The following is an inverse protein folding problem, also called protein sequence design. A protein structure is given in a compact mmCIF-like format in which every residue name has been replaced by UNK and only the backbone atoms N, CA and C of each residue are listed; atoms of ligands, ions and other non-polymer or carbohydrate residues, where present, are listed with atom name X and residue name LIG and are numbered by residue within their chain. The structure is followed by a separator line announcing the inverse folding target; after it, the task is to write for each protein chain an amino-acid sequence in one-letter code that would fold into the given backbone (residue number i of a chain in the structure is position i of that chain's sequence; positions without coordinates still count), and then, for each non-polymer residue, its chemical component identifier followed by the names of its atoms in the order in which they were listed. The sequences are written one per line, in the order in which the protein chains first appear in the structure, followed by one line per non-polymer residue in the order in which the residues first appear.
data_IF_069956756448
#
_entry.id   IF_069956756448
#
_cell.length_a   1.000
_cell.length_b   1.000
_cell.length_c   1.000
_cell.angle_alpha   90.00
_cell.angle_beta   90.00
_cell.angle_gamma   90.00
#
_symmetry.space_group_name_H-M   'P 1'
#
loop_
_entity.id
_entity.type
_entity.pdbx_description
1 polymer ?
#
# COMPACT_ATOMS: atom_id res chain seq x y z
N UNK A 1 4.04 -4.69 -21.65
CA UNK A 1 4.03 -4.25 -20.05
C UNK A 1 4.02 -5.60 -19.12
N UNK A 2 5.49 -6.16 -18.70
CA UNK A 2 5.31 -7.50 -18.08
C UNK A 2 4.77 -6.63 -16.60
N UNK A 3 3.90 -6.93 -16.17
CA UNK A 3 2.92 -6.52 -14.99
C UNK A 3 4.24 -7.32 -13.84
N UNK A 4 4.88 -6.84 -13.18
CA UNK A 4 5.40 -7.55 -12.24
C UNK A 4 4.60 -8.39 -11.32
N UNK A 5 3.90 -9.75 -11.20
CA UNK A 5 3.02 -10.30 -10.61
C UNK A 5 3.18 -10.27 -9.03
N UNK A 6 4.67 -9.54 -8.68
CA UNK A 6 4.69 -9.67 -7.04
C UNK A 6 3.57 -8.80 -6.45
N UNK A 7 3.12 -9.39 -5.46
CA UNK A 7 2.26 -8.68 -4.24
C UNK A 7 2.97 -8.56 -3.31
N UNK A 8 2.96 -7.22 -2.39
CA UNK A 8 3.05 -7.07 -1.46
C UNK A 8 1.91 -6.85 -0.55
N UNK A 9 2.15 -7.52 0.73
CA UNK A 9 1.03 -8.09 1.66
C UNK A 9 0.45 -6.42 2.49
N UNK A 10 -0.72 -6.81 2.96
CA UNK A 10 -2.09 -5.74 3.59
C UNK A 10 -1.76 -6.61 4.95
N UNK A 11 -1.72 -5.97 5.76
CA UNK A 11 -1.98 -6.20 7.26
C UNK A 11 -3.94 -5.93 7.57
N UNK A 12 -4.49 -6.47 7.85
CA UNK A 12 -6.16 -6.06 7.63
C UNK A 12 -5.52 -5.70 9.13
N UNK A 13 -6.53 -4.50 9.53
CA UNK A 13 -6.87 -3.78 10.24
C UNK A 13 -8.55 -4.50 11.02
N UNK A 14 -9.16 -4.80 10.12
CA UNK A 14 -10.76 -5.15 10.40
C UNK A 14 -10.70 -7.07 11.02
N UNK A 15 -11.45 -7.21 12.01
CA UNK A 15 -11.97 -8.99 11.74
C UNK A 15 -12.64 -9.13 10.84
N UNK A 16 -13.56 -8.43 10.04
CA UNK A 16 -14.30 -8.64 9.05
C UNK A 16 -13.20 -7.98 7.53
N UNK A 17 -12.60 -8.56 6.71
CA UNK A 17 -12.39 -7.95 6.03
C UNK A 17 -12.49 -7.71 4.92
N UNK A 18 -13.84 -8.23 4.52
CA UNK A 18 -14.32 -7.81 3.05
C UNK A 18 -14.36 -6.75 2.28
N UNK A 19 -13.62 -5.63 2.93
CA UNK A 19 -13.31 -4.32 1.83
C UNK A 19 -11.86 -3.76 1.89
N UNK A 20 -10.99 -4.52 3.14
CA UNK A 20 -9.78 -4.20 2.78
C UNK A 20 -8.56 -5.50 1.84
N UNK A 21 -8.52 -4.47 1.06
CA UNK A 21 -7.32 -5.56 0.48
C UNK A 21 -6.19 -6.44 0.87
N UNK A 22 -5.81 -7.65 0.61
CA UNK A 22 -5.44 -8.30 1.18
C UNK A 22 -3.68 -8.16 0.65
N UNK A 23 -3.81 -7.58 -0.52
CA UNK A 23 -2.40 -7.50 -1.54
C UNK A 23 -2.82 -6.08 -2.51
N UNK A 24 -0.93 -5.37 -2.82
CA UNK A 24 -1.15 -4.32 -3.37
C UNK A 24 -0.13 -4.93 -4.49
N UNK A 25 -0.27 -4.64 -5.99
CA UNK A 25 0.69 -4.74 -6.82
C UNK A 25 2.37 -4.38 -6.52
N UNK A 26 3.07 -5.28 -6.50
CA UNK A 26 4.45 -4.24 -6.24
C UNK A 26 4.97 -2.89 -6.63
N UNK A 27 4.54 -3.48 -7.97
CA UNK A 27 4.85 -2.42 -8.99
C UNK A 27 4.22 -1.02 -8.92
N UNK A 28 3.01 -0.92 -8.36
CA UNK A 28 2.16 0.27 -7.47
C UNK A 28 3.01 1.04 -6.33
N UNK A 29 3.47 0.16 -6.01
CA UNK A 29 4.69 0.68 -4.69
C UNK A 29 6.19 0.84 -5.15
N UNK A 30 7.14 0.07 -5.87
CA UNK A 30 8.35 0.52 -5.97
C UNK A 30 8.94 1.79 -6.28
N UNK A 31 8.19 2.78 -6.65
CA UNK A 31 7.93 4.05 -7.23
C UNK A 31 8.24 4.79 -5.48
N UNK A 32 7.99 4.54 -5.08
CA UNK A 32 7.56 4.93 -3.31
C UNK A 32 8.66 4.31 -2.62
N UNK A 33 9.88 3.37 -3.18
CA UNK A 33 11.07 2.77 -2.06
C UNK A 33 11.61 4.16 -1.62
N UNK A 34 11.76 5.25 -1.48
CA UNK A 34 12.28 6.23 -0.94
C UNK A 34 10.96 6.89 0.24
N UNK A 35 9.87 6.85 -0.05
CA UNK A 35 8.98 7.19 0.83
C UNK A 35 8.81 6.34 2.18
N UNK A 36 9.19 4.52 1.62
CA UNK A 36 9.08 4.00 2.52
C UNK A 36 10.21 3.58 3.76
N UNK A 37 11.29 4.13 2.99
CA UNK A 37 13.03 4.00 3.61
C UNK A 37 12.29 5.90 4.72
N UNK A 38 11.67 6.65 4.28
CA UNK A 38 11.38 8.17 5.29
C UNK A 38 10.96 7.30 6.51
N UNK A 39 9.33 6.49 6.14
CA UNK A 39 8.34 6.53 6.77
C UNK A 39 8.92 5.46 7.82
N UNK A 40 9.39 4.15 7.87
CA UNK A 40 9.55 2.99 8.41
C UNK A 40 11.08 3.01 8.72
N UNK A 41 12.10 3.36 7.93
CA UNK A 41 13.72 3.30 8.13
C UNK A 41 13.66 1.79 7.35
N UNK A 42 12.71 1.59 6.57
CA UNK A 42 13.09 -0.40 6.03
C UNK A 42 12.80 0.02 4.65
N UNK A 43 12.98 -0.89 3.60
CA UNK A 43 12.64 -0.45 2.48
C UNK A 43 11.49 -1.77 1.99
N UNK A 44 11.04 -1.62 0.87
CA UNK A 44 10.29 -2.28 0.39
C UNK A 44 9.63 -3.56 1.34
N UNK A 45 10.81 -4.28 0.37
CA UNK A 45 11.40 -5.87 0.26
C UNK A 45 11.81 -5.94 1.87
N UNK A 46 11.97 -5.61 2.30
CA UNK A 46 11.80 -5.33 4.14
C UNK A 46 10.58 -5.40 4.83
N UNK A 47 10.06 -4.98 4.21
CA UNK A 47 8.44 -4.61 4.80
C UNK A 47 7.59 -5.73 4.64
N UNK A 48 7.48 -6.16 2.81
CA UNK A 48 6.80 -7.52 2.80
C UNK A 48 7.47 -8.40 3.29
N UNK A 49 8.54 -8.69 3.21
CA UNK A 49 9.26 -9.78 4.06
C UNK A 49 8.90 -10.31 5.94
N UNK A 50 8.80 -8.60 6.19
CA UNK A 50 8.40 -8.89 7.62
C UNK A 50 6.68 -9.38 7.80
N UNK A 51 5.70 -9.33 6.63
CA UNK A 51 4.21 -9.51 6.98
C UNK A 51 3.66 -8.40 5.78
N UNK A 52 4.34 -7.24 5.31
CA UNK A 52 3.53 -6.41 4.94
C UNK A 52 3.22 -5.27 5.65
N UNK A 53 2.14 -4.18 5.24
CA UNK A 53 1.80 -2.39 5.73
C UNK A 53 0.36 -2.78 6.22
N UNK A 54 -0.15 -2.27 6.87
CA UNK A 54 -1.34 -1.48 6.74
C UNK A 54 -2.12 -0.73 5.82
N UNK A 55 -3.20 -1.11 5.35
CA UNK A 55 -4.04 0.10 4.23
C UNK A 55 -3.45 1.43 4.61
N UNK A 56 -3.60 2.13 6.00
CA UNK A 56 -3.34 3.34 6.45
C UNK A 56 -1.65 3.73 5.66
N UNK A 57 -0.87 2.71 6.28
CA UNK A 57 0.06 2.79 5.82
C UNK A 57 0.63 2.93 4.02
N UNK A 58 -0.09 2.30 3.32
CA UNK A 58 0.02 2.23 2.19
C UNK A 58 -0.83 3.30 1.63
N UNK A 59 -1.65 3.95 2.34
CA UNK A 59 -2.09 5.34 1.65
C UNK A 59 -1.14 6.09 1.65
N UNK A 60 0.07 6.28 2.85
CA UNK A 60 1.28 7.55 3.14
C UNK A 60 1.57 6.90 1.90
N UNK A 61 2.30 5.92 1.62
CA UNK A 61 3.30 5.43 0.32
C UNK A 61 2.92 6.07 -0.89
N UNK A 62 1.85 5.37 -1.18
CA UNK A 62 1.11 6.06 -2.77
C UNK A 62 1.16 7.32 -2.57
N UNK A 63 0.85 8.15 -1.91
CA UNK A 63 0.76 9.95 -1.81
C UNK A 63 1.95 10.46 -1.59
N UNK A 64 3.08 9.40 -1.48
CA UNK A 64 4.37 9.99 -1.20
C UNK A 64 4.53 11.01 0.62
N UNK A 65 3.90 11.35 1.33
CA UNK A 65 3.18 11.88 2.49
C UNK A 65 3.88 10.77 3.89
N UNK A 66 4.47 11.84 4.77
CA UNK A 66 4.91 11.62 6.19
C UNK A 66 3.51 10.67 6.48
N UNK A 67 3.99 10.14 7.69
CA UNK A 67 3.19 9.19 9.00
C UNK A 67 2.74 10.07 10.02
N UNK A 68 3.19 10.83 9.81
CA UNK A 68 2.54 12.58 11.19
C UNK A 68 1.70 13.22 10.51
N UNK A 69 1.40 13.14 9.59
CA UNK A 69 0.33 13.96 8.93
C UNK A 69 -1.19 13.70 9.31
N UNK A 70 -2.17 14.59 9.33
CA UNK A 70 -3.42 14.03 9.29
C UNK A 70 -3.99 12.94 8.93
N UNK A 71 -4.75 12.09 9.71
CA UNK A 71 -4.56 10.63 8.91
C UNK A 71 -6.46 10.79 8.84
N UNK A 72 -6.73 10.41 7.26
CA UNK A 72 -8.18 10.29 7.21
C UNK A 72 -8.45 9.01 7.76
N UNK A 73 -10.32 9.16 7.75
CA UNK A 73 -10.54 7.70 8.00
C UNK A 73 -10.52 6.40 7.53
N UNK A 74 -10.35 5.01 8.46
CA UNK A 74 -9.87 3.95 7.79
C UNK A 74 -10.69 3.67 6.10
N UNK A 75 -11.46 4.18 6.13
CA UNK A 75 -12.71 4.12 4.76
C UNK A 75 -12.24 4.60 3.45
N UNK A 76 -11.50 5.71 4.09
CA UNK A 76 -10.92 6.72 2.96
C UNK A 76 -9.69 5.94 2.63
N UNK A 77 -9.00 5.30 3.38
CA UNK A 77 -7.54 4.76 3.38
C UNK A 77 -7.61 3.68 2.34
N UNK A 78 -8.96 2.92 2.52
CA UNK A 78 -9.30 1.41 1.89
C UNK A 78 -10.00 2.13 0.07
N UNK A 79 -10.98 2.68 0.74
CA UNK A 79 -11.35 3.60 -0.90
C UNK A 79 -10.34 3.87 -1.93
N UNK A 80 -9.16 4.92 -1.31
CA UNK A 80 -8.27 5.13 -2.19
C UNK A 80 -7.08 4.14 -2.36
N UNK A 81 -7.22 3.02 -1.52
CA UNK A 81 -5.78 1.81 -1.94
C UNK A 81 -6.70 1.22 -2.75
N UNK A 82 -8.12 1.19 -3.02
CA UNK A 82 -8.76 -0.27 -3.76
C UNK A 82 -8.70 0.96 -5.05
N UNK A 83 -9.30 1.76 -5.42
CA UNK A 83 -8.86 2.52 -6.47
C UNK A 83 -7.92 2.40 -7.48
N UNK A 84 -6.57 3.06 -6.45
CA UNK A 84 -5.28 2.51 -6.95
C UNK A 84 -4.74 1.63 -7.48
N UNK A 85 -5.45 0.98 -6.74
CA UNK A 85 -4.81 -1.13 -7.39
C UNK A 85 -6.33 -1.10 -8.43
N UNK A 86 -6.96 -0.80 -8.79
CA UNK A 86 -8.18 -0.60 -9.81
C UNK A 86 -7.15 -0.23 -11.45
N UNK A 87 -7.06 1.30 -10.83
CA UNK A 87 -6.13 1.68 -11.71
C UNK A 87 -4.75 1.45 -12.47
N UNK A 88 -4.49 0.60 -11.75
CA UNK A 88 -3.30 -0.06 -11.79
C UNK A 88 -3.45 -1.45 -13.09
N UNK A 89 -4.55 -2.33 -12.57
CA UNK A 89 -4.67 -2.99 -13.42
C UNK A 89 -5.69 -2.86 -14.25
N UNK A 90 -6.32 -1.54 -14.57
CA UNK A 90 -6.62 -1.45 -15.87
C UNK A 90 -5.82 -0.36 -17.09
N UNK A 91 -4.50 -0.56 -16.50
CA UNK A 91 -3.59 -0.01 -17.48
C UNK A 91 -3.02 -1.02 -18.58
N UNK A 92 -2.89 -0.62 -19.67
CA UNK A 92 -2.95 -1.96 -20.68
C UNK A 92 -1.71 -2.80 -21.11
#
# INVERSE_FOLDING_TARGET
MNKDKRQFPIVQLRENPSDEPEWIPWALLQDHEMQARKNHSQSLYTLASGGGITVREAYFLIRDMDLNMAMPSLDECIAFVRQAIADYEAQP
#
